data_IF_029929826973
#
_entry.id   IF_029929826973
#
_cell.length_a   1.000
_cell.length_b   1.000
_cell.length_c   1.000
_cell.angle_alpha   90.00
_cell.angle_beta   90.00
_cell.angle_gamma   90.00
#
_symmetry.space_group_name_H-M   'P 1'
#
loop_
_entity.id
_entity.type
_entity.pdbx_description
1 polymer ?
#
# COMPACT_ATOMS: atom_id res chain seq x y z
N UNK A 1 -0.48 32.81 47.89
CA UNK A 1 -1.13 33.26 46.91
C UNK A 1 -1.67 32.60 45.90
N UNK A 2 -2.63 32.54 45.63
CA UNK A 2 -3.53 31.93 45.24
C UNK A 2 -3.33 32.15 43.75
N UNK A 3 -2.82 31.84 42.51
CA UNK A 3 -2.89 32.21 41.30
C UNK A 3 -3.87 32.03 40.77
N UNK A 4 -4.86 32.53 40.61
CA UNK A 4 -5.96 32.70 39.77
C UNK A 4 -5.98 32.48 38.51
N UNK A 5 -6.40 31.24 38.13
CA UNK A 5 -6.74 30.95 36.94
C UNK A 5 -7.81 31.81 36.30
N UNK A 6 -6.92 32.29 35.12
CA UNK A 6 -8.21 33.35 34.47
C UNK A 6 -8.82 32.70 33.49
N UNK A 7 -10.00 32.70 34.02
CA UNK A 7 -10.98 32.02 32.95
C UNK A 7 -11.26 32.37 31.66
N UNK A 8 -11.35 31.74 30.75
CA UNK A 8 -11.18 32.40 29.45
C UNK A 8 -12.66 33.06 29.21
N UNK A 9 -12.93 34.15 29.01
CA UNK A 9 -14.10 35.01 28.78
C UNK A 9 -14.99 34.62 27.67
N UNK A 10 -14.23 33.43 26.92
CA UNK A 10 -15.36 32.95 25.99
C UNK A 10 -15.11 31.25 25.51
N UNK A 11 -15.80 30.18 26.46
CA UNK A 11 -14.69 29.08 26.32
C UNK A 11 -15.54 28.33 25.46
N UNK A 12 -15.84 28.77 24.44
CA UNK A 12 -16.66 28.19 22.97
C UNK A 12 -15.38 28.56 22.20
N UNK A 13 -14.65 29.49 22.25
CA UNK A 13 -14.13 29.91 21.55
C UNK A 13 -12.50 29.43 21.77
N UNK A 14 -12.77 29.78 22.78
CA UNK A 14 -11.45 28.81 23.39
C UNK A 14 -11.19 27.40 22.88
N UNK A 15 -11.91 26.74 23.48
CA UNK A 15 -12.46 25.31 23.10
C UNK A 15 -12.31 24.75 21.88
N UNK A 16 -12.68 25.75 20.80
CA UNK A 16 -12.41 26.07 19.08
C UNK A 16 -11.19 25.99 18.58
N UNK A 17 -10.24 27.06 19.08
CA UNK A 17 -9.16 27.34 18.83
C UNK A 17 -8.03 26.35 19.56
N UNK A 18 -8.38 25.49 20.82
CA UNK A 18 -7.15 24.80 21.07
C UNK A 18 -7.40 23.27 20.44
N UNK A 19 -8.42 23.24 19.81
CA UNK A 19 -8.58 22.26 19.13
C UNK A 19 -8.20 22.37 17.68
N UNK A 20 -8.25 23.63 17.27
CA UNK A 20 -7.87 23.31 15.74
C UNK A 20 -5.91 23.55 16.14
N UNK A 21 -5.39 23.44 17.41
CA UNK A 21 -3.85 23.87 17.32
C UNK A 21 -3.58 22.47 18.08
N UNK A 22 -4.37 22.16 18.74
CA UNK A 22 -4.08 20.44 18.94
C UNK A 22 -3.89 19.37 17.56
N UNK A 23 -4.72 19.85 16.56
CA UNK A 23 -4.64 19.38 15.37
C UNK A 23 -3.42 19.20 14.84
N UNK A 24 -3.39 20.69 14.69
CA UNK A 24 -2.07 21.26 13.81
C UNK A 24 -0.57 20.45 14.95
N UNK A 25 -0.37 20.09 15.84
CA UNK A 25 0.67 20.02 16.62
C UNK A 25 0.28 18.49 16.65
N UNK A 26 -0.66 17.40 16.24
CA UNK A 26 -0.58 16.23 15.17
C UNK A 26 -0.24 16.10 14.36
N UNK A 27 -0.41 16.77 13.60
CA UNK A 27 0.05 16.34 11.81
C UNK A 27 1.59 17.24 12.24
N UNK A 28 1.87 18.06 12.58
CA UNK A 28 3.37 18.30 13.00
C UNK A 28 3.90 16.83 14.05
N UNK A 29 3.50 16.62 14.98
CA UNK A 29 4.45 14.95 15.17
C UNK A 29 3.93 14.10 14.07
N UNK A 30 3.27 13.95 13.45
CA UNK A 30 3.37 12.74 12.61
C UNK A 30 4.42 12.92 10.74
N UNK A 31 4.16 14.32 10.71
CA UNK A 31 5.11 14.77 10.15
C UNK A 31 6.51 14.24 10.51
N UNK A 32 7.01 15.20 11.70
CA UNK A 32 7.99 14.83 12.44
C UNK A 32 8.68 13.13 12.36
N UNK A 33 7.29 12.70 12.62
CA UNK A 33 8.12 11.31 12.32
C UNK A 33 8.36 10.55 11.33
N UNK A 34 7.33 10.97 9.95
CA UNK A 34 8.27 10.37 8.81
C UNK A 34 8.97 10.97 8.12
N UNK A 35 9.86 12.28 8.68
CA UNK A 35 10.65 12.69 7.80
C UNK A 35 11.79 12.14 8.58
N UNK A 36 11.71 11.80 9.79
CA UNK A 36 13.15 11.35 10.77
C UNK A 36 13.17 9.88 10.59
N UNK A 37 11.88 8.79 9.74
CA UNK A 37 11.34 7.57 9.66
C UNK A 37 12.76 7.60 8.29
N UNK A 38 12.50 8.44 7.75
CA UNK A 38 12.53 8.29 6.11
C UNK A 38 14.34 8.69 5.57
N UNK A 39 14.55 10.20 7.14
CA UNK A 39 16.27 10.04 7.19
C UNK A 39 17.15 8.85 7.75
N UNK A 40 16.75 8.04 8.61
CA UNK A 40 16.75 7.31 9.39
C UNK A 40 17.34 6.17 8.54
N UNK A 41 16.80 5.78 7.38
CA UNK A 41 16.92 4.74 6.52
C UNK A 41 18.67 4.53 6.12
N UNK A 42 18.55 5.22 5.71
CA UNK A 42 20.24 5.34 5.47
C UNK A 42 21.08 4.63 6.80
N UNK A 43 20.80 5.18 7.72
CA UNK A 43 21.59 4.56 9.37
C UNK A 43 20.97 3.06 9.31
N UNK A 44 19.70 2.64 9.12
CA UNK A 44 19.26 1.48 9.50
C UNK A 44 19.71 0.34 8.31
N UNK A 45 19.99 1.02 7.29
CA UNK A 45 20.67 0.34 6.13
C UNK A 45 22.39 -0.18 6.75
N UNK A 46 22.92 0.86 7.29
CA UNK A 46 24.34 0.80 7.87
C UNK A 46 24.57 -0.26 9.18
N UNK A 47 23.71 0.19 9.94
CA UNK A 47 23.50 -0.55 11.30
C UNK A 47 22.94 -2.05 12.05
N UNK A 48 21.61 -2.12 11.04
CA UNK A 48 20.51 -2.79 11.47
C UNK A 48 20.58 -3.91 10.12
N UNK A 49 21.03 -4.47 9.43
CA UNK A 49 20.72 -5.51 8.17
C UNK A 49 19.90 -6.48 8.49
N UNK A 50 20.89 -6.90 9.64
CA UNK A 50 19.94 -8.55 10.27
C UNK A 50 18.54 -8.17 10.40
N UNK A 51 18.27 -7.35 10.60
CA UNK A 51 16.83 -7.15 11.17
C UNK A 51 15.98 -6.75 9.84
N UNK A 52 16.42 -5.75 9.03
CA UNK A 52 16.14 -5.58 7.83
C UNK A 52 15.69 -7.33 6.73
N UNK A 53 16.68 -8.26 7.42
CA UNK A 53 16.38 -9.03 6.60
C UNK A 53 15.83 -9.75 7.30
N UNK A 54 15.54 -10.34 8.39
CA UNK A 54 14.63 -10.65 9.47
C UNK A 54 12.72 -10.17 8.84
N UNK A 55 12.89 -9.07 9.07
CA UNK A 55 11.34 -8.06 8.12
C UNK A 55 11.42 -8.55 7.18
N UNK A 56 12.03 -8.86 6.39
CA UNK A 56 11.75 -9.10 5.16
C UNK A 56 11.55 -10.60 4.74
N UNK A 57 12.17 -11.58 5.84
CA UNK A 57 11.52 -12.95 5.73
C UNK A 57 10.06 -12.95 6.29
N UNK A 58 9.33 -12.18 7.09
CA UNK A 58 8.91 -12.32 8.12
C UNK A 58 7.33 -11.46 7.20
N UNK A 59 7.61 -10.23 6.55
CA UNK A 59 6.64 -9.78 6.03
C UNK A 59 6.23 -10.87 4.45
N UNK A 60 7.45 -11.36 3.55
CA UNK A 60 7.57 -11.64 2.41
C UNK A 60 6.92 -13.26 2.45
N UNK A 61 8.06 -14.04 2.93
CA UNK A 61 7.49 -15.61 3.36
C UNK A 61 6.11 -15.90 4.13
N UNK A 62 5.56 -14.52 4.71
CA UNK A 62 4.17 -15.05 6.05
C UNK A 62 4.27 -16.83 6.40
N UNK A 63 5.24 -16.48 7.37
CA UNK A 63 5.44 -17.32 8.81
C UNK A 63 5.16 -19.05 7.82
N UNK A 64 5.73 -19.66 6.93
CA UNK A 64 6.10 -20.89 6.61
C UNK A 64 5.28 -21.92 6.72
N UNK A 65 3.89 -21.87 6.93
CA UNK A 65 3.23 -22.43 6.56
C UNK A 65 1.35 -22.07 5.56
N UNK A 66 1.69 -20.80 5.71
CA UNK A 66 0.14 -20.15 5.05
C UNK A 66 0.17 -19.83 3.39
N UNK A 67 1.24 -20.09 2.57
CA UNK A 67 1.30 -20.13 1.53
C UNK A 67 0.46 -20.54 0.65
N UNK A 68 -0.26 -21.63 1.45
CA UNK A 68 -1.58 -22.07 0.58
C UNK A 68 -2.91 -21.55 0.92
N UNK A 69 -3.12 -20.71 1.63
CA UNK A 69 -4.21 -20.26 2.47
C UNK A 69 -4.43 -18.38 2.88
N UNK A 70 -3.32 -18.08 3.76
CA UNK A 70 -2.97 -16.65 4.20
C UNK A 70 -1.90 -16.17 4.18
N UNK A 71 -1.13 -16.35 3.51
CA UNK A 71 0.15 -15.87 2.78
C UNK A 71 0.40 -14.82 2.58
N UNK A 72 1.24 -13.17 2.39
CA UNK A 72 0.78 -11.94 2.12
C UNK A 72 0.61 -12.18 0.19
N UNK A 73 1.68 -13.43 -0.48
CA UNK A 73 1.39 -13.69 -1.61
C UNK A 73 -0.18 -14.24 -2.03
N UNK A 74 -0.45 -15.43 -1.41
CA UNK A 74 -1.55 -15.85 -1.28
C UNK A 74 -3.01 -14.40 -2.10
N UNK A 75 -3.15 -13.57 -0.77
CA UNK A 75 -3.81 -13.01 -0.63
C UNK A 75 -3.86 -11.86 -1.37
N UNK A 76 -2.54 -11.30 -2.25
CA UNK A 76 -2.19 -10.31 -3.31
C UNK A 76 -2.76 -10.81 -4.27
N UNK A 77 -2.04 -12.39 -4.78
CA UNK A 77 -2.69 -12.94 -5.77
C UNK A 77 -3.98 -13.13 -5.59
N UNK A 78 -5.16 -13.41 -4.95
CA UNK A 78 -6.26 -13.71 -4.93
C UNK A 78 -7.15 -12.48 -5.19
N UNK A 79 -6.79 -11.39 -4.43
CA UNK A 79 -7.12 -10.45 -5.29
C UNK A 79 -7.06 -9.24 -6.27
N UNK A 80 -5.55 -9.76 -6.96
CA UNK A 80 -5.13 -9.15 -8.20
C UNK A 80 -6.00 -10.29 -9.39
N UNK A 81 -6.15 -11.62 -8.97
CA UNK A 81 -6.80 -12.64 -9.68
C UNK A 81 -8.19 -11.90 -9.61
N UNK A 82 -9.12 -11.81 -8.69
CA UNK A 82 -10.21 -11.44 -8.53
C UNK A 82 -10.84 -9.81 -9.43
N UNK A 83 -9.34 -8.94 -9.24
CA UNK A 83 -9.54 -7.82 -10.17
C UNK A 83 -9.72 -7.97 -11.42
N UNK A 84 -8.82 -8.62 -12.33
CA UNK A 84 -8.36 -9.32 -13.56
C UNK A 84 -9.03 -9.77 -13.95
N UNK A 85 -10.07 -10.77 -13.12
CA UNK A 85 -11.21 -11.48 -13.67
C UNK A 85 -12.48 -10.39 -13.59
N UNK A 86 -12.88 -9.62 -12.94
CA UNK A 86 -14.04 -8.38 -12.85
C UNK A 86 -13.26 -7.85 -14.49
N UNK A 87 -12.20 -7.49 -14.80
CA UNK A 87 -11.83 -6.53 -15.78
C UNK A 87 -12.43 -7.97 -17.12
N UNK A 88 -12.04 -8.52 -16.90
CA UNK A 88 -12.81 -10.24 -17.93
C UNK A 88 -13.90 -9.85 -18.02
N UNK A 89 -14.73 -9.43 -17.05
CA UNK A 89 -16.58 -9.77 -17.32
C UNK A 89 -16.61 -8.30 -17.87
N UNK A 90 -16.38 -7.44 -17.32
CA UNK A 90 -17.20 -5.94 -17.67
C UNK A 90 -16.01 -5.31 -19.04
N UNK A 91 -14.86 -5.63 -18.99
CA UNK A 91 -14.22 -5.10 -19.79
C UNK A 91 -14.96 -5.99 -21.40
N UNK A 92 -15.06 -7.25 -21.42
CA UNK A 92 -15.79 -7.56 -22.82
C UNK A 92 -16.76 -7.24 -23.03
N UNK A 93 -17.89 -7.77 -21.98
CA UNK A 93 -19.47 -7.13 -21.99
C UNK A 93 -19.70 -5.77 -22.56
N UNK A 94 -18.76 -4.36 -21.98
CA UNK A 94 -18.71 -3.27 -22.48
C UNK A 94 -18.29 -2.93 -23.89
N UNK A 95 -17.21 -3.93 -24.02
CA UNK A 95 -17.06 -4.12 -25.59
C UNK A 95 -17.72 -4.50 -26.78
N UNK A 96 -18.38 -5.87 -26.62
CA UNK A 96 -19.10 -6.23 -27.15
C UNK A 96 -20.51 -5.90 -27.50
N UNK A 97 -21.02 -5.03 -26.28
CA UNK A 97 -22.22 -4.03 -26.77
C UNK A 97 -22.22 -3.32 -27.90
N UNK A 98 -20.55 -2.93 -28.00
CA UNK A 98 -20.32 -1.77 -29.45
C UNK A 98 -19.85 -3.04 -30.58
N UNK A 99 -19.67 -4.36 -30.67
CA UNK A 99 -19.75 -4.89 -31.19
C UNK A 99 -18.07 -5.35 -31.87
N UNK A 100 -17.08 -4.99 -30.79
CA UNK A 100 -15.49 -4.77 -30.73
C UNK A 100 -15.01 -5.72 -29.75
N UNK A 101 -15.69 -6.66 -29.43
CA UNK A 101 -15.19 -7.48 -28.25
C UNK A 101 -13.97 -8.31 -28.48
N UNK A 102 -13.17 -8.32 -29.67
CA UNK A 102 -12.05 -8.37 -30.11
C UNK A 102 -10.67 -7.50 -29.39
N UNK A 103 -11.05 -6.33 -28.74
CA UNK A 103 -10.23 -5.60 -28.34
C UNK A 103 -9.89 -6.44 -26.62
N UNK A 104 -10.70 -7.13 -26.28
CA UNK A 104 -10.77 -7.14 -24.95
C UNK A 104 -9.03 -7.42 -24.36
N UNK A 105 -8.34 -8.35 -25.55
CA UNK A 105 -7.14 -8.06 -25.23
C UNK A 105 -6.01 -6.70 -24.62
N UNK A 106 -6.79 -5.54 -25.61
CA UNK A 106 -6.04 -4.46 -25.24
C UNK A 106 -6.82 -3.79 -23.85
N UNK A 107 -7.97 -3.88 -23.45
CA UNK A 107 -8.83 -3.65 -22.06
C UNK A 107 -7.94 -4.48 -20.74
N UNK A 108 -7.13 -5.26 -21.02
CA UNK A 108 -6.25 -5.78 -20.13
C UNK A 108 -4.98 -5.20 -19.94
N UNK A 109 -4.04 -4.77 -21.04
CA UNK A 109 -2.86 -4.54 -21.53
C UNK A 109 -3.14 -2.73 -20.86
N UNK A 110 -3.78 -2.74 -21.34
CA UNK A 110 -4.10 -1.15 -20.45
C UNK A 110 -4.71 -0.80 -19.19
N UNK A 111 -5.55 -1.41 -19.82
CA UNK A 111 -6.25 -1.11 -17.45
C UNK A 111 -5.58 -1.72 -16.59
N UNK A 112 -5.29 -2.75 -16.92
CA UNK A 112 -4.56 -3.63 -15.55
C UNK A 112 -3.55 -2.87 -15.33
N UNK A 113 -2.63 -2.52 -16.56
CA UNK A 113 -1.16 -2.01 -16.29
C UNK A 113 -1.37 -0.84 -15.42
N UNK A 114 -2.37 0.25 -15.92
CA UNK A 114 -2.19 1.69 -15.77
C UNK A 114 -3.26 1.51 -14.16
N UNK A 115 -3.94 0.87 -13.56
CA UNK A 115 -5.01 0.99 -12.75
C UNK A 115 -5.18 -0.01 -12.11
N UNK A 116 -5.62 -1.08 -12.07
CA UNK A 116 -6.40 -1.91 -11.64
C UNK A 116 -4.77 -2.93 -10.75
N UNK A 117 -3.72 -3.32 -11.02
CA UNK A 117 -3.11 -3.91 -10.73
C UNK A 117 -1.97 -2.94 -9.58
N UNK A 118 -1.89 -2.18 -9.71
CA UNK A 118 -1.36 -0.60 -8.90
C UNK A 118 -2.10 -0.37 -7.08
N UNK A 119 -3.73 -0.39 -8.04
CA UNK A 119 -4.14 -0.36 -6.61
C UNK A 119 -4.95 -1.22 -6.14
N UNK A 120 -5.20 -2.41 -6.85
CA UNK A 120 -5.31 -4.03 -5.91
C UNK A 120 -4.31 -4.34 -4.67
N UNK A 121 -2.73 -4.58 -5.53
CA UNK A 121 -2.03 -5.15 -4.94
C UNK A 121 -1.71 -3.96 -3.57
N UNK A 122 -1.89 -2.36 -3.87
CA UNK A 122 -1.63 -0.97 -2.59
C UNK A 122 -2.84 -1.80 -1.87
N UNK A 123 -3.81 -1.94 -1.80
CA UNK A 123 -4.65 -2.56 -1.12
C UNK A 123 -4.38 -3.27 -0.33
N UNK A 124 -4.46 -4.79 -1.10
CA UNK A 124 -3.71 -5.90 -0.68
C UNK A 124 -2.23 -5.93 0.26
N UNK A 125 -1.22 -5.08 0.25
CA UNK A 125 -0.09 -4.47 0.61
C UNK A 125 -0.62 -3.88 2.22
N UNK A 126 -1.61 -3.10 2.16
CA UNK A 126 -2.30 -2.15 3.41
C UNK A 126 -2.72 -3.21 4.27
N UNK A 127 -4.06 -4.23 3.83
CA UNK A 127 -4.29 -5.46 4.48
C UNK A 127 -3.38 -6.22 5.55
N UNK A 128 -2.18 -6.82 4.37
CA UNK A 128 -1.38 -7.51 5.07
C UNK A 128 0.01 -7.25 6.14
N UNK A 129 0.53 -6.40 5.11
CA UNK A 129 2.06 -5.98 5.53
C UNK A 129 1.65 -4.79 6.75
N UNK A 130 1.21 -3.75 6.25
CA UNK A 130 0.78 -2.64 6.83
C UNK A 130 0.13 -3.21 8.22
N UNK A 131 -0.81 -3.89 7.74
CA UNK A 131 -1.30 -4.47 9.36
C UNK A 131 -0.79 -4.77 10.62
N UNK A 132 0.16 -6.18 9.70
CA UNK A 132 0.77 -7.00 10.05
C UNK A 132 2.01 -5.99 11.25
N UNK A 133 2.59 -4.84 10.32
CA UNK A 133 3.50 -4.27 10.50
C UNK A 133 2.65 -3.39 12.07
N UNK A 134 1.48 -2.39 12.12
CA UNK A 134 1.10 -2.19 13.04
C UNK A 134 0.43 -2.51 14.05
N UNK A 135 0.57 -3.81 14.47
CA UNK A 135 0.05 -4.69 15.36
C UNK A 135 1.31 -5.16 16.03
N UNK A 136 2.65 -5.91 15.37
CA UNK A 136 3.53 -5.99 15.96
C UNK A 136 4.16 -4.44 16.42
N UNK A 137 4.37 -3.64 15.79
CA UNK A 137 5.18 -2.19 16.62
C UNK A 137 4.10 -1.94 17.91
N UNK A 138 2.56 -2.14 17.68
CA UNK A 138 1.48 -2.13 18.90
C UNK A 138 1.97 -2.56 20.39
N UNK A 139 1.87 -4.16 19.92
CA UNK A 139 2.14 -5.21 20.77
C UNK A 139 3.47 -4.57 21.85
N UNK A 140 4.57 -4.52 20.75
CA UNK A 140 5.97 -4.22 21.58
C UNK A 140 5.76 -2.52 22.18
N UNK A 141 4.87 -1.72 21.55
CA UNK A 141 4.80 -0.51 22.22
C UNK A 141 3.81 -0.85 23.79
N UNK A 142 2.93 -1.62 23.45
CA UNK A 142 1.79 -1.79 25.43
C UNK A 142 2.85 -2.86 26.04
N UNK A 143 3.70 -3.29 25.37
CA UNK A 143 4.47 -4.30 26.45
C UNK A 143 5.77 -3.70 26.44
N UNK A 144 6.15 -1.79 26.79
CA UNK A 144 7.39 -1.44 27.22
C UNK A 144 8.68 -1.52 26.46
N UNK A 145 8.78 -2.29 25.24
CA UNK A 145 9.75 -3.35 24.66
C UNK A 145 10.45 -1.81 23.90
N UNK A 146 9.80 -0.52 23.09
CA UNK A 146 10.02 0.42 22.95
C UNK A 146 11.39 1.25 23.90
N UNK A 147 10.36 1.48 25.24
CA UNK A 147 10.92 2.21 25.89
C UNK A 147 12.16 1.43 26.33
N UNK A 148 11.95 0.16 26.65
CA UNK A 148 13.63 -0.25 27.12
C UNK A 148 15.11 -0.50 26.03
N UNK A 149 14.20 -0.23 24.20
CA UNK A 149 15.21 0.17 23.47
C UNK A 149 15.68 0.89 23.52
N UNK A 150 15.00 2.67 24.00
CA UNK A 150 15.78 4.25 24.28
C UNK A 150 16.33 3.39 25.76
N UNK A 151 16.27 3.12 26.39
CA UNK A 151 16.86 3.25 27.73
C UNK A 151 18.29 2.40 27.38
N UNK A 152 18.18 1.37 26.63
CA UNK A 152 19.75 0.86 26.17
C UNK A 152 20.36 1.82 25.41
N UNK A 153 19.63 2.82 25.10
CA UNK A 153 20.26 3.60 23.88
C UNK A 153 20.20 3.20 22.15
N UNK A 154 19.54 2.83 22.38
CA UNK A 154 18.92 2.56 20.82
C UNK A 154 18.24 3.44 20.33
N UNK A 155 18.58 3.41 18.89
CA UNK A 155 17.35 4.81 18.11
C UNK A 155 16.16 4.04 17.94
N UNK A 156 15.21 4.08 18.81
CA UNK A 156 14.12 2.93 18.19
C UNK A 156 13.36 3.39 16.66
N UNK A 157 13.01 4.52 16.50
CA UNK A 157 12.58 5.04 14.51
C UNK A 157 13.21 4.82 13.65
N UNK A 158 15.20 4.68 13.78
CA UNK A 158 16.08 3.32 13.13
C UNK A 158 15.77 2.48 13.29
N UNK A 159 15.74 1.47 14.26
CA UNK A 159 15.41 0.16 14.23
C UNK A 159 14.40 -0.45 14.02
N UNK A 160 13.00 0.51 14.54
CA UNK A 160 12.09 -0.38 14.50
C UNK A 160 10.90 -0.20 13.40
N UNK A 161 10.82 1.27 13.22
CA UNK A 161 10.04 2.10 11.72
C UNK A 161 10.55 1.83 10.55
N UNK A 162 12.17 2.54 10.43
CA UNK A 162 13.30 2.42 9.69
C UNK A 162 13.33 1.53 8.45
N UNK A 163 13.83 0.19 9.27
CA UNK A 163 14.40 -1.28 8.70
C UNK A 163 12.96 -2.14 8.60
N UNK A 164 11.32 -1.39 9.20
CA UNK A 164 10.33 -2.36 8.11
C UNK A 164 9.80 -1.34 7.07
N UNK A 165 9.89 -0.15 7.10
CA UNK A 165 9.90 0.60 5.73
C UNK A 165 10.33 -0.05 4.53
N UNK A 166 12.01 -0.10 5.03
CA UNK A 166 13.22 -0.68 4.19
C UNK A 166 12.76 -2.06 3.63
N UNK A 167 12.24 -3.12 4.48
CA UNK A 167 11.81 -4.50 4.39
C UNK A 167 10.43 -4.43 3.85
N UNK A 168 8.89 -3.76 3.79
CA UNK A 168 8.49 -3.08 3.11
C UNK A 168 8.45 -3.16 1.52
N UNK A 169 9.36 -2.17 1.41
CA UNK A 169 9.29 -1.53 -0.30
C UNK A 169 10.27 -2.65 -0.84
N UNK A 170 11.20 -3.63 -0.12
CA UNK A 170 11.64 -4.53 -0.96
C UNK A 170 11.20 -5.67 -1.34
N UNK A 171 10.09 -6.33 -0.09
CA UNK A 171 9.25 -7.00 -0.67
C UNK A 171 7.97 -6.48 -1.38
N UNK A 172 7.59 -5.62 -1.70
CA UNK A 172 6.45 -5.13 -2.39
C UNK A 172 7.09 -5.63 -4.16
N UNK A 173 8.37 -5.34 -4.41
CA UNK A 173 9.16 -5.60 -5.86
C UNK A 173 8.52 -7.01 -6.19
N UNK A 174 8.67 -7.60 -6.06
CA UNK A 174 8.55 -9.65 -6.64
C UNK A 174 7.15 -9.50 -5.94
N UNK A 175 6.54 -8.71 -4.75
CA UNK A 175 5.11 -9.47 -4.79
C UNK A 175 4.13 -8.39 -5.90
N UNK A 176 4.60 -7.29 -6.20
CA UNK A 176 3.81 -6.97 -7.48
C UNK A 176 3.97 -7.35 -8.43
N UNK A 177 5.18 -8.21 -9.04
CA UNK A 177 5.21 -9.09 -10.53
C UNK A 177 4.26 -10.32 -9.74
N UNK A 178 4.00 -10.48 -9.38
CA UNK A 178 3.36 -11.73 -8.55
C UNK A 178 1.83 -11.00 -8.91
N UNK A 179 1.01 -9.85 -8.47
CA UNK A 179 0.00 -9.51 -8.47
C UNK A 179 -0.22 -9.42 -10.27
N UNK A 180 0.35 -8.36 -10.64
CA UNK A 180 0.48 -8.56 -12.21
C UNK A 180 0.41 -9.05 -13.31
N UNK A 181 0.98 -10.33 -12.94
CA UNK A 181 1.11 -11.48 -13.95
C UNK A 181 -0.26 -12.18 -13.20
N UNK A 182 -0.68 -12.25 -11.97
CA UNK A 182 -1.80 -12.71 -11.74
C UNK A 182 -3.40 -11.83 -12.08
N UNK A 183 -3.61 -11.05 -12.17
CA UNK A 183 -4.15 -9.91 -13.01
C UNK A 183 -4.43 -10.45 -14.04
N UNK A 184 -2.98 -10.42 -14.94
CA UNK A 184 -3.31 -10.50 -16.50
C UNK A 184 -3.51 -12.07 -16.57
N UNK A 185 -3.54 -13.08 -15.97
CA UNK A 185 -3.75 -14.56 -16.17
C UNK A 185 -5.11 -14.34 -15.89
N UNK A 186 -5.59 -13.85 -14.81
CA UNK A 186 -7.49 -13.98 -14.69
C UNK A 186 -8.09 -12.97 -15.73
N UNK A 187 -7.63 -12.43 -16.43
CA UNK A 187 -8.03 -11.52 -17.56
C UNK A 187 -8.32 -12.22 -18.78
N UNK A 188 -7.27 -13.05 -18.97
CA UNK A 188 -7.07 -13.80 -20.70
C UNK A 188 -8.06 -15.08 -19.99
N UNK A 189 -7.61 -15.86 -18.98
CA UNK A 189 -8.67 -16.97 -18.55
C UNK A 189 -10.64 -16.37 -18.77
N UNK A 190 -10.22 -15.45 -18.29
CA UNK A 190 -11.98 -15.09 -18.08
C UNK A 190 -12.13 -14.37 -19.61
N UNK A 191 -11.67 -14.21 -20.58
CA UNK A 191 -11.51 -13.61 -22.22
C UNK A 191 -11.89 -14.49 -22.87
N UNK A 192 -10.73 -15.73 -23.10
CA UNK A 192 -10.97 -16.79 -23.46
C UNK A 192 -11.67 -17.75 -23.36
N UNK A 193 -11.51 -18.21 -21.94
CA UNK A 193 -12.17 -19.77 -21.63
C UNK A 193 -13.88 -19.28 -21.29
N UNK A 194 -14.43 -18.41 -20.58
CA UNK A 194 -15.17 -18.16 -20.11
C UNK A 194 -16.07 -17.77 -21.60
N UNK A 195 -15.64 -16.69 -22.16
CA UNK A 195 -16.10 -15.95 -23.39
C UNK A 195 -15.86 -16.90 -24.64
N UNK A 196 -15.20 -17.63 -24.51
CA UNK A 196 -14.94 -18.17 -25.80
C UNK A 196 -13.94 -17.47 -26.64
N UNK A 197 -13.63 -16.16 -26.76
CA UNK A 197 -12.65 -15.18 -27.52
C UNK A 197 -11.83 -16.08 -27.93
N UNK A 198 -11.53 -16.62 -28.88
CA UNK A 198 -10.07 -17.17 -29.68
C UNK A 198 -8.65 -16.59 -28.74
N UNK A 199 -7.86 -17.60 -28.54
CA UNK A 199 -6.76 -16.80 -27.66
C UNK A 199 -5.36 -15.85 -28.18
N UNK A 200 -5.19 -16.33 -29.86
CA UNK A 200 -4.78 -15.92 -30.44
C UNK A 200 -4.95 -13.92 -30.99
N UNK A 201 -6.52 -14.20 -30.92
CA UNK A 201 -6.69 -12.73 -31.04
C UNK A 201 -6.89 -11.74 -29.90
N UNK A 202 -7.05 -12.57 -28.76
CA UNK A 202 -6.65 -12.29 -27.37
C UNK A 202 -4.83 -11.42 -27.30
N UNK A 203 -4.27 -12.46 -27.57
CA UNK A 203 -2.89 -12.09 -27.54
C UNK A 203 -2.27 -11.13 -28.68
N UNK A 204 -2.58 -11.07 -29.65
CA UNK A 204 -2.24 -10.06 -30.69
C UNK A 204 -2.67 -8.95 -30.02
N UNK A 205 -4.03 -8.53 -29.59
CA UNK A 205 -4.48 -7.07 -28.82
C UNK A 205 -3.40 -6.87 -27.75
N UNK A 206 -3.30 -7.77 -26.81
CA UNK A 206 -2.28 -7.69 -25.64
C UNK A 206 -0.97 -7.65 -25.86
N UNK A 207 -0.51 -8.04 -27.16
CA UNK A 207 0.96 -7.64 -26.78
C UNK A 207 1.20 -6.31 -27.64
N UNK A 208 -0.10 -6.19 -28.63
CA UNK A 208 0.20 -4.84 -29.62
C UNK A 208 0.40 -3.64 -28.37
N UNK A 209 -0.59 -3.64 -27.70
CA UNK A 209 -0.85 -2.24 -26.63
C UNK A 209 -0.27 -2.36 -25.11
N UNK A 210 0.28 -3.87 -24.72
CA UNK A 210 1.04 -3.75 -23.89
C UNK A 210 2.29 -2.71 -23.95
N UNK A 211 2.53 -1.31 -23.50
CA UNK A 211 3.73 -0.58 -23.23
C UNK A 211 4.42 -0.98 -21.93
N UNK A 212 5.88 -1.62 -22.23
CA UNK A 212 6.87 -1.68 -21.52
C UNK A 212 7.11 -0.70 -20.03
N UNK A 213 6.64 1.28 -20.75
CA UNK A 213 7.07 2.02 -20.18
C UNK A 213 5.72 2.14 -19.02
N UNK A 214 4.38 1.66 -19.74
CA UNK A 214 3.44 2.02 -18.58
C UNK A 214 3.79 1.07 -17.73
N UNK A 215 4.26 0.02 -17.50
CA UNK A 215 4.54 -1.75 -16.89
C UNK A 215 5.69 -0.86 -15.69
N UNK A 216 6.67 -0.44 -16.15
CA UNK A 216 7.61 0.39 -15.45
C UNK A 216 7.08 1.21 -14.50
N UNK A 217 6.24 2.58 -15.04
CA UNK A 217 5.23 3.12 -14.41
C UNK A 217 4.32 2.97 -13.17
N UNK A 218 3.81 1.69 -13.14
CA UNK A 218 3.06 1.10 -12.71
C UNK A 218 3.80 0.81 -11.42
N UNK A 219 4.56 -0.19 -11.59
CA UNK A 219 5.78 -0.93 -10.82
C UNK A 219 6.10 0.19 -9.93
N UNK A 220 6.20 1.62 -10.37
CA UNK A 220 7.09 2.56 -9.37
C UNK A 220 6.09 3.07 -8.05
N UNK A 221 4.76 3.14 -9.31
CA UNK A 221 3.59 3.41 -8.17
C UNK A 221 3.11 2.52 -7.14
N UNK A 222 3.31 1.70 -7.49
CA UNK A 222 3.19 0.65 -6.61
C UNK A 222 4.44 0.69 -5.50
N UNK A 223 5.61 0.95 -5.37
CA UNK A 223 6.70 1.52 -4.38
C UNK A 223 6.19 2.59 -4.18
N UNK A 224 5.71 3.48 -4.89
CA UNK A 224 5.22 4.74 -3.84
C UNK A 224 3.97 4.51 -2.80
N UNK A 225 3.04 3.92 -3.35
CA UNK A 225 2.07 3.03 -2.40
C UNK A 225 2.75 2.63 -1.01
N UNK A 226 3.52 1.98 -1.69
CA UNK A 226 4.49 0.83 -0.55
C UNK A 226 4.71 1.62 0.29
N UNK A 227 5.80 3.13 0.41
CA UNK A 227 6.63 3.53 0.58
C UNK A 227 5.15 4.42 2.13
N UNK A 228 4.44 5.08 1.59
CA UNK A 228 3.32 5.89 2.37
C UNK A 228 2.90 4.64 3.12
N UNK A 229 1.95 3.19 2.68
CA UNK A 229 1.26 2.65 3.39
C UNK A 229 2.35 2.49 4.90
N UNK A 230 3.20 2.21 4.76
CA UNK A 230 4.31 1.65 5.58
C UNK A 230 4.71 2.92 6.46
N UNK A 231 4.98 3.87 6.39
CA UNK A 231 5.34 5.08 6.72
C UNK A 231 3.83 5.36 7.97
N UNK A 232 2.37 4.92 6.91
CA UNK A 232 1.26 4.98 8.12
C UNK A 232 1.28 4.05 8.60
N UNK A 233 1.55 2.63 8.48
CA UNK A 233 1.49 1.88 9.21
C UNK A 233 2.13 1.59 10.65
N UNK A 234 3.46 2.15 9.97
CA UNK A 234 4.60 2.36 11.86
C UNK A 234 4.56 3.59 12.17
N UNK A 235 3.47 4.58 11.96
CA UNK A 235 3.57 5.57 12.66
C UNK A 235 2.03 5.20 13.32
N UNK A 236 1.18 4.68 12.85
CA UNK A 236 -0.01 4.17 14.01
C UNK A 236 0.36 3.09 14.84
N UNK A 237 1.54 2.06 14.73
CA UNK A 237 1.98 1.36 15.65
C UNK A 237 2.49 1.65 16.37
N UNK A 238 3.65 2.49 16.67
CA UNK A 238 4.79 2.93 17.30
C UNK A 238 4.09 4.00 18.26
N UNK A 239 2.53 4.80 17.85
CA UNK A 239 1.94 5.39 19.02
C UNK A 239 0.74 5.23 19.56
N UNK A 240 0.69 3.68 19.16
CA UNK A 240 -0.67 3.13 20.43
C UNK A 240 -0.62 2.70 21.39
N UNK A 241 -1.69 3.13 21.98
CA UNK A 241 -2.19 3.26 23.36
C UNK A 241 -3.17 2.39 23.83
N UNK A 242 -3.73 2.36 25.17
CA UNK A 242 -4.95 1.49 25.72
C UNK A 242 -5.03 0.03 25.88
N UNK A 243 -3.55 -0.53 26.04
CA UNK A 243 -3.67 -2.08 26.50
C UNK A 243 -3.86 -2.70 24.61
N UNK A 244 -3.94 -4.15 25.07
CA UNK A 244 -4.21 -5.06 23.94
C UNK A 244 -5.72 -4.79 23.06
N UNK A 245 -6.47 -4.11 23.31
CA UNK A 245 -7.83 -3.42 22.77
C UNK A 245 -7.63 -2.01 21.77
N UNK A 246 -6.47 -1.74 22.42
CA UNK A 246 -6.01 -0.40 21.36
C UNK A 246 -4.99 -0.39 20.56
N UNK A 247 -4.57 -1.69 20.38
CA UNK A 247 -3.50 -1.84 19.24
C UNK A 247 -4.58 -2.93 18.34
N UNK A 248 -5.67 -3.26 18.49
CA UNK A 248 -6.47 -3.56 17.11
C UNK A 248 -7.43 -2.67 16.41
N UNK A 249 -7.69 -0.75 18.15
CA UNK A 249 -8.05 -0.04 17.35
C UNK A 249 -6.66 0.59 16.28
N UNK A 250 -5.48 0.93 16.75
CA UNK A 250 -4.34 1.32 15.80
C UNK A 250 -4.25 0.44 14.58
N UNK A 251 -4.36 -0.35 14.35
CA UNK A 251 -4.65 -1.23 13.04
C UNK A 251 -5.62 -1.02 12.51
N UNK A 252 -6.86 -1.09 12.74
CA UNK A 252 -8.20 -0.84 12.15
C UNK A 252 -8.13 0.94 11.82
N UNK A 253 -7.73 1.68 12.69
CA UNK A 253 -7.67 3.31 12.27
C UNK A 253 -6.19 3.37 10.96
N UNK A 254 -4.94 2.63 11.26
CA UNK A 254 -4.33 2.44 10.10
C UNK A 254 -4.02 1.92 8.78
N UNK A 255 -5.08 0.97 8.62
CA UNK A 255 -5.92 0.41 7.69
C UNK A 255 -6.79 1.29 7.12
N UNK A 256 -7.99 2.05 7.59
CA UNK A 256 -8.73 2.84 7.09
C UNK A 256 -8.37 3.97 6.18
N UNK A 257 -6.70 4.96 6.97
CA UNK A 257 -6.22 5.62 6.90
C UNK A 257 -5.26 5.39 5.36
N UNK A 258 -4.60 4.11 5.39
CA UNK A 258 -3.92 3.61 4.02
C UNK A 258 -4.65 3.27 3.21
N UNK A 259 -5.91 2.92 3.44
CA UNK A 259 -6.54 2.78 1.93
C UNK A 259 -6.95 3.97 1.03
N UNK A 260 -7.55 5.24 2.19
CA UNK A 260 -7.43 6.36 1.51
C UNK A 260 -6.36 7.14 0.49
N UNK A 261 -5.55 6.57 1.13
CA UNK A 261 -3.97 7.56 0.55
C UNK A 261 -3.52 6.43 -0.29
N UNK A 262 -3.49 5.17 -0.20
CA UNK A 262 -3.14 4.19 -1.38
C UNK A 262 -4.62 4.44 -2.80
N UNK A 263 -5.84 4.95 -2.94
CA UNK A 263 -6.27 5.08 -3.61
C UNK A 263 -6.20 6.65 -4.38
N UNK A 264 -5.78 7.22 -3.12
CA UNK A 264 -5.20 8.57 -4.03
C UNK A 264 -3.71 8.73 -4.12
N UNK A 265 -2.91 8.16 -4.26
CA UNK A 265 -1.74 7.87 -4.51
C UNK A 265 -1.91 7.50 -6.47
N UNK A 266 -2.34 6.58 -6.57
CA UNK A 266 -2.91 6.00 -7.73
C UNK A 266 -3.86 6.97 -8.27
N UNK A 267 -4.83 7.06 -7.84
CA UNK A 267 -4.87 8.59 -8.85
C UNK A 267 -4.54 9.89 -8.94
N UNK A 268 -3.36 10.36 -8.62
CA UNK A 268 -2.30 11.35 -8.69
C UNK A 268 -1.52 11.12 -9.44
N UNK A 269 -0.85 9.75 -9.15
CA UNK A 269 -0.12 9.02 -10.27
C UNK A 269 -0.29 9.13 -11.42
N UNK A 270 -1.53 8.23 -11.67
CA UNK A 270 -2.30 7.89 -13.12
C UNK A 270 -2.67 9.21 -13.30
N UNK A 271 -2.60 10.50 -13.17
CA UNK A 271 -2.88 11.99 -13.37
C UNK A 271 -2.04 12.58 -13.90
N UNK A 272 -0.97 12.11 -12.86
CA UNK A 272 0.54 12.49 -13.35
C UNK A 272 0.81 12.26 -14.33
N UNK A 273 1.12 11.33 -14.74
CA UNK A 273 1.67 9.93 -15.65
C UNK A 273 0.44 10.13 -17.11
N UNK A 274 -0.39 9.81 -16.65
CA UNK A 274 -1.39 9.40 -18.23
C UNK A 274 -1.90 10.86 -18.39
N UNK A 275 -2.38 11.67 -17.35
CA UNK A 275 -3.34 13.07 -17.62
C UNK A 275 -3.01 13.74 -18.43
N UNK A 276 -1.75 14.09 -19.12
CA UNK A 276 -1.13 15.04 -19.99
C UNK A 276 -1.23 14.20 -21.53
N UNK A 277 -0.40 13.34 -21.81
CA UNK A 277 0.17 12.65 -22.43
C UNK A 277 -0.93 10.92 -22.24
N UNK A 278 -2.07 10.66 -23.25
CA UNK A 278 -2.28 9.60 -23.03
C UNK A 278 -1.82 8.09 -23.54
N UNK A 279 -0.50 8.38 -23.96
CA UNK A 279 0.24 7.39 -24.50
C UNK A 279 -0.35 6.28 -24.99
N UNK A 280 -0.71 6.43 -25.85
CA UNK A 280 -1.96 5.84 -26.47
C UNK A 280 -1.07 5.10 -28.08
N UNK A 281 -0.72 4.72 -28.25
CA UNK A 281 0.22 3.88 -29.08
C UNK A 281 -1.11 3.20 -30.05
N UNK A 282 -1.60 4.10 -31.05
CA UNK A 282 -2.46 3.88 -32.41
C UNK A 282 -1.89 3.07 -33.47
N UNK A 283 -0.70 2.95 -33.71
CA UNK A 283 0.44 2.18 -34.63
C UNK A 283 1.13 0.83 -33.55
N UNK A 284 0.27 -0.06 -34.15
CA UNK A 284 0.76 -1.52 -33.79
C UNK A 284 2.25 -1.92 -34.42
#
# INVERSE_FOLDING_TARGET
MSASVVSPLYPRLYRSFRRSVDGWNRLGAQAYFYSKTVTSVGEAFAHYRTEIVRQIAQMGLGAGALLMIGGTISIVSLLTLSGGALLAVQGYDQLADVGVEALAGFTSAFLNTRLIAPLVAGVGLAATIGAGATAQLGAMRIAEEIDALEVMGIRSIAYLASTRLVAGVIVVIPLYCVAVLASFWATRVGTTVYYGQASGVYDHYFNTFLNPTDLIWSFLEAIMAAIVVMLIHTYYGFTARGGPAGVGEAVGRSVRASLIVVVSVTVLGTLAIYGQSGNFNLSG
#
